data_IF_363557627724
#
_entry.id   IF_363557627724
#
_cell.length_a   1.000
_cell.length_b   1.000
_cell.length_c   1.000
_cell.angle_alpha   90.00
_cell.angle_beta   90.00
_cell.angle_gamma   90.00
#
_symmetry.space_group_name_H-M   'P 1'
#
loop_
_entity.id
_entity.type
_entity.pdbx_description
1 polymer ?
#
# COMPACT_ATOMS: atom_id res chain seq x y z
N UNK A 1 27.24 8.49 12.94
CA UNK A 1 26.60 9.84 12.26
C UNK A 1 25.83 9.70 11.16
N UNK A 2 24.99 10.61 11.50
CA UNK A 2 23.30 10.40 10.67
C UNK A 2 22.86 9.39 10.72
N UNK A 3 21.49 9.35 11.01
CA UNK A 3 20.24 10.30 10.58
C UNK A 3 19.30 10.20 11.85
N UNK A 4 18.73 11.52 11.99
CA UNK A 4 17.69 10.94 13.30
C UNK A 4 16.63 10.16 12.58
N UNK A 5 16.07 9.76 13.74
CA UNK A 5 14.56 8.99 13.04
C UNK A 5 13.63 10.47 12.50
N UNK A 6 14.28 10.97 11.65
CA UNK A 6 12.79 11.86 11.38
C UNK A 6 11.93 10.43 10.47
N UNK A 7 11.11 10.78 11.28
CA UNK A 7 9.99 9.64 11.31
C UNK A 7 9.01 9.88 9.99
N UNK A 8 9.60 8.86 9.01
CA UNK A 8 8.72 9.49 8.01
C UNK A 8 7.24 9.09 7.80
N UNK A 9 6.40 10.02 7.44
CA UNK A 9 4.74 9.88 7.92
C UNK A 9 4.32 11.13 6.18
N UNK A 10 3.68 10.44 5.70
CA UNK A 10 2.03 11.10 5.08
C UNK A 10 1.54 12.11 5.45
N UNK A 11 1.71 13.25 5.09
CA UNK A 11 0.99 13.94 5.73
C UNK A 11 -0.47 13.92 5.76
N UNK A 12 -1.05 13.83 6.33
CA UNK A 12 -2.43 13.51 6.97
C UNK A 12 -3.53 14.28 5.83
N UNK A 13 -3.16 15.46 5.51
CA UNK A 13 -4.17 16.29 4.57
C UNK A 13 -3.72 15.77 2.98
N UNK A 14 -2.28 15.32 2.74
CA UNK A 14 -2.38 14.67 1.39
C UNK A 14 -2.95 13.39 1.31
N UNK A 15 -3.26 12.40 2.82
CA UNK A 15 -3.59 11.40 2.78
C UNK A 15 -5.49 11.39 2.21
N UNK A 16 -5.94 12.71 3.14
CA UNK A 16 -7.23 12.63 3.22
C UNK A 16 -7.49 13.30 1.76
N UNK A 17 -6.65 13.99 0.99
CA UNK A 17 -7.11 14.54 -0.21
C UNK A 17 -7.26 13.44 -1.36
N UNK A 18 -6.15 12.60 -1.29
CA UNK A 18 -6.21 11.61 -2.34
C UNK A 18 -7.07 10.51 -1.94
N UNK A 19 -7.55 10.26 -0.72
CA UNK A 19 -8.81 9.40 -0.45
C UNK A 19 -10.21 9.35 -0.75
N UNK A 20 -10.01 11.26 -0.71
CA UNK A 20 -11.17 11.66 -1.31
C UNK A 20 -11.39 12.06 -2.48
N UNK A 21 -10.68 11.44 -3.33
CA UNK A 21 -10.58 12.39 -4.80
C UNK A 21 -11.07 10.51 -5.39
N UNK A 22 -11.10 9.30 -4.73
CA UNK A 22 -11.51 8.16 -4.86
C UNK A 22 -12.71 7.63 -4.35
N UNK A 23 -13.56 9.09 -3.83
CA UNK A 23 -14.85 8.41 -3.14
C UNK A 23 -15.84 8.67 -4.10
N UNK A 24 -16.87 7.55 -4.54
CA UNK A 24 -18.13 7.52 -5.58
C UNK A 24 -18.92 8.61 -4.90
N UNK A 25 -19.09 8.75 -3.45
CA UNK A 25 -20.32 9.34 -3.11
C UNK A 25 -20.05 10.42 -2.71
N UNK A 26 -20.18 11.49 -3.11
CA UNK A 26 -19.84 13.08 -2.49
C UNK A 26 -19.91 13.30 -0.84
N UNK A 27 -20.89 12.35 -0.55
CA UNK A 27 -21.11 12.83 1.01
C UNK A 27 -20.34 11.86 1.89
N UNK A 28 -19.58 10.86 0.84
CA UNK A 28 -18.74 10.25 2.29
C UNK A 28 -17.76 10.98 2.73
N UNK A 29 -17.54 10.67 3.93
CA UNK A 29 -16.48 11.63 4.54
C UNK A 29 -15.66 11.34 5.58
N UNK A 30 -14.33 11.49 5.11
CA UNK A 30 -13.09 10.99 6.08
C UNK A 30 -12.62 11.10 7.29
N UNK A 31 -13.34 10.36 8.45
CA UNK A 31 -12.75 11.66 10.00
C UNK A 31 -11.40 11.64 10.18
N UNK A 32 -10.45 12.28 10.75
CA UNK A 32 -9.48 12.71 11.41
C UNK A 32 -8.31 11.25 11.39
N UNK A 33 -9.13 10.63 12.32
CA UNK A 33 -8.32 9.62 12.64
C UNK A 33 -8.30 8.39 11.64
N UNK A 34 -9.04 8.24 11.08
CA UNK A 34 -8.64 7.10 9.94
C UNK A 34 -7.71 7.79 9.11
N UNK A 35 -7.67 8.91 8.60
CA UNK A 35 -7.31 9.82 7.75
C UNK A 35 -5.37 9.45 8.43
N UNK A 36 -5.46 9.62 9.52
CA UNK A 36 -4.21 8.96 10.41
C UNK A 36 -3.67 7.42 10.07
N UNK A 37 -4.82 6.63 10.57
CA UNK A 37 -4.41 5.20 9.97
C UNK A 37 -3.88 4.87 8.50
N UNK A 38 -4.97 5.42 8.15
CA UNK A 38 -4.51 5.59 6.54
C UNK A 38 -3.18 6.04 5.97
N UNK A 39 -2.86 7.18 6.89
CA UNK A 39 -0.83 7.60 6.47
C UNK A 39 -0.17 6.13 6.76
N UNK A 40 -0.62 5.73 8.11
CA UNK A 40 0.31 4.74 8.69
C UNK A 40 0.19 3.59 7.71
N UNK A 41 -0.97 3.09 6.87
CA UNK A 41 -1.35 1.67 6.18
C UNK A 41 -0.66 1.83 4.89
N UNK A 42 -0.37 3.66 4.58
CA UNK A 42 0.33 3.81 2.95
C UNK A 42 1.83 3.97 3.54
N UNK A 43 2.41 4.13 5.03
CA UNK A 43 3.75 3.96 4.90
C UNK A 43 4.52 2.66 5.04
N UNK A 44 3.24 1.24 5.48
CA UNK A 44 3.78 -0.08 5.90
C UNK A 44 3.45 -0.56 4.21
N UNK A 45 2.21 -0.02 3.70
CA UNK A 45 2.50 -0.33 2.15
C UNK A 45 3.89 -0.58 1.43
N UNK A 46 4.36 1.10 1.20
CA UNK A 46 5.48 1.62 0.82
C UNK A 46 6.81 0.24 1.12
N UNK A 47 6.89 0.57 2.79
CA UNK A 47 7.86 -0.22 3.66
C UNK A 47 7.73 -1.62 3.17
N UNK A 48 7.33 -2.51 2.77
CA UNK A 48 6.65 -3.88 2.32
C UNK A 48 7.16 -4.01 0.87
N UNK A 49 6.87 -2.81 0.09
CA UNK A 49 7.00 -3.13 -1.36
C UNK A 49 8.90 -2.91 -1.23
N UNK A 50 9.53 -2.23 -0.51
CA UNK A 50 10.71 -1.69 -1.02
C UNK A 50 11.56 -3.02 -0.48
N UNK A 51 11.04 -3.86 1.21
CA UNK A 51 11.94 -4.40 1.36
C UNK A 51 11.75 -6.14 0.23
N UNK A 52 10.50 -6.39 -0.60
CA UNK A 52 9.85 -7.57 -0.99
C UNK A 52 11.35 -7.32 -2.38
N UNK A 53 11.30 -5.98 -2.90
CA UNK A 53 11.77 -5.40 -4.02
C UNK A 53 13.66 -6.21 -3.92
N UNK A 54 14.37 -5.55 -2.87
CA UNK A 54 15.67 -5.30 -2.13
C UNK A 54 15.56 -7.00 -2.35
N UNK A 55 15.00 -8.21 -1.70
CA UNK A 55 15.03 -9.41 -1.30
C UNK A 55 14.99 -10.06 -2.61
N UNK A 56 14.22 -9.57 -3.70
CA UNK A 56 14.20 -10.24 -5.01
C UNK A 56 15.67 -9.41 -5.99
N UNK A 57 15.95 -8.54 -5.60
CA UNK A 57 17.44 -8.02 -5.74
C UNK A 57 18.27 -9.12 -5.57
N UNK A 58 18.56 -9.03 -4.15
CA UNK A 58 19.01 -10.04 -3.49
C UNK A 58 19.28 -11.66 -4.16
N UNK A 59 18.36 -11.98 -4.37
CA UNK A 59 17.73 -13.94 -5.47
C UNK A 59 18.17 -13.23 -6.41
N UNK A 60 18.76 -12.27 -7.16
CA UNK A 60 19.43 -12.31 -8.30
C UNK A 60 20.61 -11.82 -8.56
N UNK A 61 21.51 -11.88 -7.26
CA UNK A 61 22.39 -11.72 -6.66
C UNK A 61 22.66 -10.03 -7.34
N UNK A 62 22.14 -9.11 -7.51
CA UNK A 62 22.06 -7.65 -7.88
C UNK A 62 22.22 -6.62 -6.80
N UNK A 63 22.95 -5.74 -6.84
CA UNK A 63 23.74 -4.92 -6.04
C UNK A 63 22.50 -3.64 -5.92
N UNK A 64 22.16 -3.63 -6.56
CA UNK A 64 20.67 -2.28 -6.77
C UNK A 64 19.16 -3.08 -7.18
N UNK A 65 17.98 -1.73 -6.72
CA UNK A 65 16.83 -2.41 -6.66
C UNK A 65 16.43 -1.87 -8.04
N UNK A 66 16.39 -2.23 -9.26
CA UNK A 66 15.68 -2.12 -10.51
C UNK A 66 14.27 -2.19 -10.52
N UNK A 67 13.55 -1.77 -11.52
CA UNK A 67 11.90 -1.97 -11.79
C UNK A 67 11.76 -2.76 -12.07
N UNK A 68 12.04 -3.75 -12.52
CA UNK A 68 12.45 -5.60 -12.88
C UNK A 68 12.03 -6.12 -11.82
N UNK A 69 12.98 -6.05 -10.53
CA UNK A 69 12.71 -6.66 -9.00
C UNK A 69 11.09 -6.18 -8.60
N UNK A 70 11.25 -5.06 -8.71
CA UNK A 70 9.63 -4.59 -7.93
C UNK A 70 8.52 -5.03 -8.63
N UNK A 71 8.08 -5.10 -10.29
CA UNK A 71 7.54 -6.01 -11.36
C UNK A 71 7.19 -6.95 -10.64
N UNK A 72 8.61 -8.12 -10.27
CA UNK A 72 8.33 -8.91 -9.84
C UNK A 72 7.39 -9.50 -8.20
N UNK A 73 7.47 -8.49 -7.45
CA UNK A 73 6.68 -8.32 -6.64
C UNK A 73 5.13 -8.38 -6.79
N UNK A 74 4.78 -7.14 -7.34
CA UNK A 74 4.11 -6.69 -8.07
C UNK A 74 2.31 -7.49 -7.27
N UNK A 75 2.71 -8.94 -7.74
CA UNK A 75 1.78 -9.95 -8.01
C UNK A 75 0.96 -10.33 -6.27
N UNK A 76 2.65 -9.99 -5.58
CA UNK A 76 2.45 -10.51 -4.45
C UNK A 76 1.91 -9.61 -2.96
N UNK A 77 2.05 -8.47 -4.09
CA UNK A 77 2.22 -6.70 -3.01
C UNK A 77 0.65 -6.69 -3.00
N UNK A 78 -0.27 -6.88 -3.86
CA UNK A 78 -1.77 -6.90 -3.69
C UNK A 78 -3.06 -7.36 -3.31
N UNK A 79 -2.09 -8.97 -3.36
CA UNK A 79 -2.45 -10.31 -2.34
C UNK A 79 -1.59 -10.70 -0.99
N UNK A 80 -2.23 -10.33 0.11
CA UNK A 80 -1.40 -10.97 0.93
C UNK A 80 -1.64 -12.14 1.43
N UNK A 81 -0.14 -13.17 1.08
CA UNK A 81 -0.47 -14.65 0.07
C UNK A 81 0.21 -15.05 1.80
N UNK A 82 -0.60 -15.12 2.37
CA UNK A 82 -0.60 -16.74 3.61
C UNK A 82 -0.59 -17.68 2.37
N UNK A 83 -0.25 -18.13 1.65
CA UNK A 83 -0.10 -19.38 1.08
C UNK A 83 -1.80 -19.42 -0.26
N UNK A 84 -1.27 -19.55 -1.19
CA UNK A 84 -1.83 -19.69 -2.54
C UNK A 84 -3.48 -20.69 -2.45
N UNK A 85 -4.31 -20.60 -2.82
CA UNK A 85 -4.37 -21.23 -4.43
C UNK A 85 -4.71 -20.29 -5.27
N UNK A 86 -4.43 -20.28 -6.38
CA UNK A 86 -4.41 -19.75 -8.01
C UNK A 86 -5.76 -18.48 -8.04
N UNK A 87 -4.67 -17.63 -8.99
CA UNK A 87 -6.47 -16.60 -9.44
C UNK A 87 -5.96 -16.16 -10.90
N UNK A 88 -7.14 -17.05 -11.73
CA UNK A 88 -7.53 -15.99 -12.99
C UNK A 88 -8.24 -15.39 -12.52
N UNK A 89 -8.04 -14.08 -12.39
CA UNK A 89 -8.53 -12.66 -12.72
C UNK A 89 -7.31 -11.50 -11.82
N UNK A 90 -7.01 -10.33 -12.73
CA UNK A 90 -5.86 -9.41 -12.33
C UNK A 90 -6.96 -8.29 -11.35
N UNK A 91 -8.25 -8.11 -11.69
CA UNK A 91 -9.29 -7.24 -10.48
C UNK A 91 -9.35 -7.29 -8.99
N UNK A 92 -8.98 -8.01 -8.08
CA UNK A 92 -9.47 -8.00 -6.82
C UNK A 92 -8.84 -6.98 -6.64
N UNK A 93 -7.80 -6.63 -6.04
CA UNK A 93 -7.03 -5.67 -5.13
C UNK A 93 -7.92 -3.97 -5.03
N UNK A 94 -8.20 -3.78 -5.76
CA UNK A 94 -8.42 -1.95 -5.51
C UNK A 94 -9.74 -2.44 -5.18
N UNK A 95 -10.96 -3.64 -5.83
CA UNK A 95 -12.65 -3.26 -5.34
C UNK A 95 -12.76 -4.31 -3.76
N UNK A 96 -12.00 -4.60 -3.68
CA UNK A 96 -11.56 -5.50 -2.15
C UNK A 96 -11.37 -4.44 -0.86
N UNK A 97 -10.33 -3.54 -1.56
CA UNK A 97 -9.61 -2.60 -0.48
C UNK A 97 -10.85 -1.82 -0.47
N UNK A 98 -11.72 -0.66 -1.56
CA UNK A 98 -12.51 -0.21 -1.48
C UNK A 98 -13.85 -0.59 -0.76
N UNK A 99 -14.32 -1.82 -1.12
CA UNK A 99 -15.03 -2.51 -0.39
C UNK A 99 -15.02 -2.31 1.49
N UNK A 100 -13.75 -2.65 1.62
CA UNK A 100 -13.12 -2.91 3.13
C UNK A 100 -13.24 -1.54 3.87
N UNK A 101 -13.14 -0.50 3.04
CA UNK A 101 -12.68 1.13 3.64
C UNK A 101 -14.01 2.01 4.14
N UNK A 102 -14.95 0.95 3.08
CA UNK A 102 -16.66 1.97 2.61
C UNK A 102 -17.38 1.36 3.30
N UNK A 103 -16.94 -0.02 4.01
CA UNK A 103 -18.25 -0.92 4.52
C UNK A 103 -18.45 -0.87 5.82
N UNK A 104 -17.90 -0.07 6.28
CA UNK A 104 -18.04 0.20 8.39
C UNK A 104 -19.20 1.48 8.56
N UNK A 105 -20.21 1.30 7.85
CA UNK A 105 -21.02 2.45 8.41
C UNK A 105 -22.91 1.43 8.27
N UNK A 106 -23.16 0.58 9.08
CA UNK A 106 -24.57 -0.02 9.12
C UNK A 106 -24.69 -0.50 10.91
#
# INVERSE_FOLDING_TARGET
MADKDEDIFFKKETVHKLLSSFFKEEKTKLSSEAALLMAEMLKVFVQEAAIRSQKQAESEECDQVDIEHFEKILPQLGHRTNKQPNPSSSTYFTDFWISKVTTRGS
#
